data_IF_560540152827
#
_entry.id   IF_560540152827
#
_cell.length_a   1.000
_cell.length_b   1.000
_cell.length_c   1.000
_cell.angle_alpha   90.00
_cell.angle_beta   90.00
_cell.angle_gamma   90.00
#
_symmetry.space_group_name_H-M   'P 1'
#
loop_
_entity.id
_entity.type
_entity.pdbx_description
1 polymer ?
#
# COMPACT_ATOMS: atom_id res chain seq x y z
N UNK A 1 -15.89 21.89 9.83
CA UNK A 1 -15.73 20.81 9.36
C UNK A 1 -15.72 20.56 7.89
N UNK A 2 -14.73 20.52 7.42
CA UNK A 2 -14.77 19.92 5.64
C UNK A 2 -15.78 19.03 5.14
N UNK A 3 -16.70 18.83 4.39
CA UNK A 3 -17.78 18.36 3.87
C UNK A 3 -16.99 16.89 2.89
N UNK A 4 -17.49 15.98 3.14
CA UNK A 4 -16.78 15.07 2.18
C UNK A 4 -17.74 15.18 0.72
N UNK A 5 -16.76 15.27 -0.42
CA UNK A 5 -17.26 15.61 -1.53
C UNK A 5 -16.88 14.21 -2.35
N UNK A 6 -17.67 14.34 -3.65
CA UNK A 6 -17.45 13.18 -4.36
C UNK A 6 -16.18 12.93 -5.01
N UNK A 7 -15.15 13.51 -4.89
CA UNK A 7 -13.64 12.98 -4.98
C UNK A 7 -13.15 12.66 -3.66
N UNK A 8 -13.73 13.18 -2.20
CA UNK A 8 -12.76 12.33 -1.38
C UNK A 8 -13.76 11.10 -1.29
N UNK A 9 -14.67 10.96 -1.77
CA UNK A 9 -15.14 9.35 -1.63
C UNK A 9 -14.32 8.16 -3.12
N UNK A 10 -13.97 8.94 -4.41
CA UNK A 10 -13.18 8.60 -5.33
C UNK A 10 -11.66 8.46 -4.73
N UNK A 11 -11.41 9.15 -3.99
CA UNK A 11 -9.88 9.11 -3.76
C UNK A 11 -9.98 8.28 -2.37
N UNK A 12 -10.77 8.00 -1.65
CA UNK A 12 -11.12 6.67 -0.37
C UNK A 12 -11.66 5.47 -1.39
N UNK A 13 -11.99 5.18 -2.46
CA UNK A 13 -12.85 3.84 -2.64
C UNK A 13 -11.47 3.45 -3.23
N UNK A 14 -10.74 4.46 -4.41
CA UNK A 14 -9.80 4.04 -5.17
C UNK A 14 -8.44 3.56 -4.05
N UNK A 15 -8.26 3.91 -2.68
CA UNK A 15 -7.08 3.37 -1.89
C UNK A 15 -7.35 2.78 -1.36
N UNK A 16 -8.71 2.29 -0.80
CA UNK A 16 -9.21 0.69 -0.39
C UNK A 16 -8.82 -0.39 -0.99
N UNK A 17 -9.18 0.14 -2.58
CA UNK A 17 -9.21 -0.90 -3.66
C UNK A 17 -7.72 -1.05 -3.70
N UNK A 18 -6.62 -0.27 -3.50
CA UNK A 18 -4.98 -0.78 -3.51
C UNK A 18 -4.67 -1.37 -2.65
N UNK A 19 -4.91 -0.92 -1.12
CA UNK A 19 -4.20 -1.43 0.00
C UNK A 19 -4.98 -2.82 0.52
N UNK A 20 -6.40 -2.93 0.19
CA UNK A 20 -7.03 -4.04 0.85
C UNK A 20 -6.59 -5.19 0.23
N UNK A 21 -6.17 -5.92 -1.01
CA UNK A 21 -5.64 -6.82 -1.34
C UNK A 21 -3.86 -7.14 -0.69
N UNK A 22 -3.63 -5.83 -0.34
CA UNK A 22 -2.11 -6.01 0.07
C UNK A 22 -2.10 -6.65 1.22
N UNK A 23 -3.35 -6.03 2.32
CA UNK A 23 -3.29 -6.13 3.61
C UNK A 23 -3.74 -7.90 3.78
N UNK A 24 -5.01 -8.07 3.12
CA UNK A 24 -4.68 -9.43 2.99
C UNK A 24 -3.83 -10.38 2.61
N UNK A 25 -2.87 -10.14 1.61
CA UNK A 25 -1.88 -10.95 1.48
C UNK A 25 -0.79 -11.19 2.40
N UNK A 26 -0.66 -10.00 3.28
CA UNK A 26 0.24 -9.80 4.58
C UNK A 26 -0.46 -10.47 5.54
N UNK A 27 -1.41 -10.53 5.73
CA UNK A 27 -2.13 -11.69 6.99
C UNK A 27 -1.86 -13.08 6.38
N UNK A 28 -1.92 -13.44 5.63
CA UNK A 28 -1.51 -14.97 5.13
C UNK A 28 0.35 -15.02 5.73
N UNK A 29 0.76 -14.07 5.23
CA UNK A 29 2.27 -14.03 5.49
C UNK A 29 2.49 -14.22 7.36
N UNK A 30 1.81 -13.69 8.08
CA UNK A 30 1.53 -13.46 9.16
C UNK A 30 1.30 -14.70 10.05
N UNK A 31 0.16 -15.02 9.96
CA UNK A 31 -0.45 -15.90 10.11
C UNK A 31 -0.30 -17.80 9.53
N UNK A 32 0.31 -17.36 8.56
CA UNK A 32 1.14 -18.86 7.75
C UNK A 32 1.98 -18.45 7.01
N UNK A 33 2.92 -18.50 7.89
CA UNK A 33 4.49 -18.21 7.48
C UNK A 33 5.30 -19.41 6.31
N UNK A 34 5.35 -20.36 6.96
CA UNK A 34 5.77 -21.56 5.96
C UNK A 34 4.82 -22.52 4.81
N UNK A 35 3.56 -21.59 4.78
CA UNK A 35 2.45 -22.42 3.91
C UNK A 35 3.15 -22.22 2.32
N UNK A 36 2.94 -23.39 1.55
CA UNK A 36 2.97 -23.19 0.37
C UNK A 36 3.09 -22.48 -0.45
N UNK A 37 1.28 -22.27 -0.03
CA UNK A 37 0.29 -20.68 -0.39
C UNK A 37 0.82 -19.01 -0.22
N UNK A 38 1.60 -18.70 0.71
CA UNK A 38 2.40 -17.90 1.69
C UNK A 38 4.19 -18.11 0.82
N UNK A 39 4.63 -18.97 0.23
CA UNK A 39 5.53 -18.72 -0.37
C UNK A 39 5.52 -18.24 -1.61
N UNK A 40 4.63 -19.07 -2.49
CA UNK A 40 4.03 -18.74 -3.73
C UNK A 40 3.77 -17.27 -3.80
N UNK A 41 2.80 -16.61 -2.77
CA UNK A 41 2.80 -15.25 -2.92
C UNK A 41 3.61 -14.50 -2.85
N UNK A 42 4.68 -14.68 -2.31
CA UNK A 42 5.52 -13.85 -1.97
C UNK A 42 6.94 -14.14 -3.31
N UNK A 43 7.39 -15.45 -2.96
CA UNK A 43 8.28 -15.53 -4.03
C UNK A 43 8.18 -15.35 -5.55
N UNK A 44 6.78 -15.98 -6.07
CA UNK A 44 6.31 -16.50 -7.36
C UNK A 44 6.85 -17.71 -7.23
N UNK A 45 7.08 -18.45 -8.53
CA UNK A 45 7.36 -20.09 -8.78
C UNK A 45 8.84 -19.74 -9.31
N UNK A 46 9.51 -19.65 -7.95
CA UNK A 46 11.01 -19.11 -8.14
C UNK A 46 11.69 -19.76 -7.24
N UNK A 47 13.37 -20.10 -7.13
CA UNK A 47 14.55 -21.04 -6.57
C UNK A 47 14.60 -20.53 -4.81
N UNK A 48 14.79 -21.61 -4.19
CA UNK A 48 15.08 -21.82 -2.64
C UNK A 48 15.63 -20.80 -1.99
N UNK A 49 16.84 -20.24 -2.76
CA UNK A 49 18.26 -19.43 -2.08
C UNK A 49 17.86 -17.74 -2.18
N UNK A 50 17.10 -17.14 -2.77
CA UNK A 50 15.69 -16.68 -2.56
C UNK A 50 14.65 -16.17 -1.80
N UNK A 51 14.25 -17.19 -1.57
CA UNK A 51 13.03 -17.51 -0.31
C UNK A 51 13.20 -16.93 0.80
N UNK A 52 14.75 -17.37 1.69
CA UNK A 52 14.68 -17.03 2.73
C UNK A 52 14.90 -15.02 3.03
N UNK A 53 15.47 -14.84 2.24
CA UNK A 53 16.05 -13.26 2.65
C UNK A 53 14.81 -12.31 1.88
N UNK A 54 14.23 -12.77 0.94
CA UNK A 54 13.07 -11.88 0.43
C UNK A 54 11.63 -12.14 1.06
N UNK A 55 11.27 -13.76 1.65
CA UNK A 55 10.98 -13.63 2.36
C UNK A 55 10.57 -12.78 4.06
N UNK A 56 12.01 -12.62 4.47
CA UNK A 56 12.16 -12.30 5.99
C UNK A 56 11.90 -10.74 5.65
N UNK A 57 12.24 -9.97 4.33
CA UNK A 57 11.92 -8.46 4.25
C UNK A 57 10.63 -8.68 4.47
N UNK A 58 9.78 -9.37 3.41
CA UNK A 58 8.30 -9.03 2.80
C UNK A 58 7.50 -9.27 4.49
N UNK A 59 7.98 -10.21 5.23
CA UNK A 59 7.49 -10.50 6.82
C UNK A 59 7.53 -9.63 7.50
N UNK A 60 8.48 -8.65 7.50
CA UNK A 60 8.96 -7.61 8.34
C UNK A 60 8.20 -6.54 7.89
N UNK A 61 8.04 -5.97 6.20
CA UNK A 61 6.69 -5.18 6.21
C UNK A 61 5.96 -5.36 6.28
N UNK A 62 5.03 -7.04 6.14
CA UNK A 62 4.14 -6.61 6.52
C UNK A 62 3.29 -6.78 8.31
N UNK A 63 4.16 -7.10 8.98
CA UNK A 63 4.04 -6.59 10.93
C UNK A 63 4.15 -4.88 10.32
N UNK A 64 5.26 -4.22 9.95
CA UNK A 64 5.36 -2.73 10.02
C UNK A 64 3.83 -2.46 9.63
N UNK A 65 3.84 -3.27 8.39
CA UNK A 65 2.33 -2.33 7.88
C UNK A 65 0.93 -2.69 8.37
N UNK A 66 0.86 -3.91 8.97
CA UNK A 66 -0.43 -4.15 10.08
C UNK A 66 -0.17 -3.15 11.06
N UNK A 67 1.09 -3.46 11.85
CA UNK A 67 1.53 -2.39 13.32
C UNK A 67 0.97 -0.51 13.28
N UNK A 68 1.74 -0.72 11.87
CA UNK A 68 1.83 1.13 11.68
C UNK A 68 0.65 1.74 10.71
N UNK A 69 1.03 1.02 9.23
CA UNK A 69 0.34 1.59 8.21
C UNK A 69 -1.38 1.58 8.30
N UNK A 70 -1.68 0.25 8.86
CA UNK A 70 -2.96 0.24 8.90
C UNK A 70 -3.56 0.86 9.58
N UNK A 71 -3.44 1.24 11.06
CA UNK A 71 -3.91 1.98 12.39
C UNK A 71 -3.91 3.24 11.41
N UNK A 72 -2.59 3.72 10.78
CA UNK A 72 -2.68 5.11 10.06
C UNK A 72 -3.59 5.26 8.77
N UNK A 73 -4.06 4.34 8.10
CA UNK A 73 -5.24 4.18 7.02
C UNK A 73 -6.27 4.16 7.47
N UNK A 74 -6.66 3.42 8.48
CA UNK A 74 -7.96 2.95 9.00
C UNK A 74 -8.60 4.83 10.06
N UNK A 75 -7.28 5.45 10.69
CA UNK A 75 -7.58 6.75 11.28
C UNK A 75 -7.86 7.79 10.23
N UNK A 76 -6.53 7.73 9.02
CA UNK A 76 -6.84 8.68 8.27
C UNK A 76 -8.35 8.99 7.33
N UNK A 77 -8.70 7.85 7.24
CA UNK A 77 -9.58 7.90 6.44
C UNK A 77 -11.41 8.00 7.15
N UNK A 78 -11.04 7.73 8.12
CA UNK A 78 -12.44 8.13 9.70
C UNK A 78 -12.45 9.71 10.21
N UNK A 79 -11.06 10.27 9.47
CA UNK A 79 -10.90 11.83 10.14
C UNK A 79 -11.24 12.65 8.62
N UNK A 80 -11.08 11.86 7.67
CA UNK A 80 -11.13 12.36 6.35
C UNK A 80 -13.03 12.39 6.48
N UNK A 81 -13.34 11.28 5.96
CA UNK A 81 -15.15 11.25 5.91
C UNK A 81 -15.85 11.51 7.21
N UNK A 82 -15.19 12.20 8.20
CA UNK A 82 -16.06 12.95 9.27
C UNK A 82 -15.63 14.17 9.15
N UNK A 83 -14.95 14.44 8.48
CA UNK A 83 -14.38 16.05 7.82
C UNK A 83 -13.40 16.68 9.11
N UNK A 84 -12.72 15.97 9.79
CA UNK A 84 -11.79 16.38 10.47
C UNK A 84 -10.14 16.68 10.24
N UNK A 85 -9.88 18.32 10.29
CA UNK A 85 -8.68 18.18 9.90
C UNK A 85 -7.19 17.79 9.79
N UNK A 86 -7.14 16.72 11.11
CA UNK A 86 -6.31 16.01 11.75
C UNK A 86 -6.17 14.56 9.89
N UNK A 87 -7.87 14.16 9.78
CA UNK A 87 -7.49 13.44 8.84
C UNK A 87 -7.07 13.39 7.50
N UNK A 88 -6.91 14.81 6.67
CA UNK A 88 -6.42 15.15 5.52
C UNK A 88 -4.73 15.24 6.03
N UNK A 89 -4.25 15.67 7.30
CA UNK A 89 -2.53 15.69 7.87
C UNK A 89 -2.70 13.92 8.10
N UNK A 90 -3.59 13.30 8.06
CA UNK A 90 -2.82 12.12 7.91
C UNK A 90 -2.75 11.09 6.74
N UNK A 91 -3.86 11.53 5.81
CA UNK A 91 -3.71 11.19 4.26
C UNK A 91 -2.53 11.99 4.20
N UNK A 92 -1.71 13.08 4.14
CA UNK A 92 -1.07 13.24 3.64
C UNK A 92 0.41 12.57 4.31
N UNK A 93 0.15 11.92 5.55
CA UNK A 93 1.20 11.32 6.09
C UNK A 93 1.93 10.19 5.00
N UNK A 94 0.37 9.10 5.30
CA UNK A 94 0.07 8.42 4.28
C UNK A 94 0.64 7.85 2.87
N UNK A 95 0.11 9.33 2.48
CA UNK A 95 0.30 9.62 0.78
C UNK A 95 2.46 9.71 0.66
N UNK A 96 2.91 10.16 1.51
CA UNK A 96 4.30 10.34 1.62
C UNK A 96 4.47 8.97 1.88
N UNK A 97 4.37 8.67 2.83
CA UNK A 97 4.48 6.52 3.00
C UNK A 97 4.47 5.94 2.01
N UNK A 98 3.20 5.94 1.18
CA UNK A 98 3.18 5.29 -0.12
C UNK A 98 4.04 5.49 -1.06
N UNK A 99 4.00 7.06 -1.56
CA UNK A 99 4.90 7.19 -2.52
C UNK A 99 6.65 6.49 -2.03
N UNK A 100 7.07 6.82 -0.87
CA UNK A 100 8.36 6.17 -0.22
C UNK A 100 8.54 4.87 -0.53
N UNK A 101 7.07 4.41 -0.23
CA UNK A 101 7.35 2.56 -0.51
C UNK A 101 7.16 2.28 -1.84
N UNK A 102 6.73 3.00 -2.70
CA UNK A 102 6.54 2.95 -3.95
C UNK A 102 7.84 3.04 -5.15
N UNK A 103 8.77 4.12 -4.65
CA UNK A 103 9.67 4.07 -4.76
C UNK A 103 10.86 3.11 -4.34
N UNK A 104 11.17 2.48 -3.08
CA UNK A 104 11.60 1.53 -2.46
C UNK A 104 11.65 0.13 -3.41
N UNK A 105 10.34 -0.13 -3.72
CA UNK A 105 10.09 -1.42 -4.02
C UNK A 105 10.41 -1.25 -6.04
N UNK A 106 10.20 -0.14 -6.58
CA UNK A 106 10.54 0.12 -7.57
C UNK A 106 11.80 -0.24 -7.60
N UNK A 107 12.96 0.27 -7.15
CA UNK A 107 13.98 0.20 -7.12
C UNK A 107 14.54 -1.35 -6.47
N UNK A 108 13.76 -2.16 -5.72
CA UNK A 108 14.11 -3.35 -5.38
C UNK A 108 13.76 -4.68 -5.95
N UNK A 109 12.20 -4.54 -6.12
CA UNK A 109 11.21 -5.01 -6.96
C UNK A 109 11.19 -5.44 -8.51
N UNK A 110 11.55 -4.54 -8.95
CA UNK A 110 11.72 -4.30 -10.68
C UNK A 110 11.87 -5.33 -11.71
N UNK A 111 13.27 -5.65 -10.68
CA UNK A 111 14.15 -6.78 -11.84
C UNK A 111 13.54 -8.35 -11.39
N UNK A 112 12.57 -8.16 -10.48
CA UNK A 112 11.95 -9.68 -10.23
C UNK A 112 10.21 -9.69 -10.55
N UNK A 113 9.49 -8.93 -10.64
CA UNK A 113 8.08 -8.90 -10.77
C UNK A 113 7.95 -8.33 -11.78
N UNK A 114 8.99 -7.51 -12.44
CA UNK A 114 8.90 -7.60 -14.21
C UNK A 114 8.64 -8.19 -15.13
N UNK A 115 9.47 -9.28 -14.80
CA UNK A 115 9.56 -10.46 -15.53
C UNK A 115 7.85 -10.91 -15.51
N UNK A 116 8.05 -11.58 -14.38
CA UNK A 116 6.63 -12.73 -14.31
C UNK A 116 5.09 -11.92 -14.02
N UNK A 117 5.09 -10.25 -14.27
CA UNK A 117 3.69 -9.65 -14.63
C UNK A 117 3.09 -9.21 -15.36
N UNK A 118 4.65 -8.84 -16.25
CA UNK A 118 4.72 -8.18 -17.50
C UNK A 118 4.32 -6.08 -17.10
N UNK A 119 5.11 -5.52 -17.87
CA UNK A 119 5.60 -4.37 -17.75
C UNK A 119 3.83 -3.54 -17.49
N UNK A 120 3.18 -4.14 -18.43
CA UNK A 120 1.54 -3.10 -17.55
C UNK A 120 1.12 -3.41 -16.07
N UNK A 121 0.97 -4.64 -16.25
CA UNK A 121 0.35 -5.13 -14.60
C UNK A 121 1.84 -4.33 -13.14
N UNK A 122 2.81 -4.36 -13.56
CA UNK A 122 4.09 -4.25 -12.42
C UNK A 122 3.50 -2.21 -12.71
N UNK A 123 3.55 -1.57 -13.20
CA UNK A 123 3.31 -0.65 -13.57
C UNK A 123 2.17 0.29 -12.78
N UNK A 124 1.20 -0.44 -13.05
CA UNK A 124 -0.64 0.19 -12.96
C UNK A 124 -0.98 -0.75 -11.48
N UNK A 125 -0.82 -1.64 -11.42
CA UNK A 125 -1.83 -2.78 -10.16
C UNK A 125 -0.76 -2.96 -8.90
N UNK A 126 0.62 -3.28 -9.31
CA UNK A 126 1.64 -3.70 -8.97
C UNK A 126 1.65 -2.03 -7.96
N UNK A 127 2.31 -1.51 -8.29
CA UNK A 127 2.80 -0.29 -7.94
C UNK A 127 2.24 1.25 -8.52
N UNK A 128 2.16 1.18 -9.39
CA UNK A 128 1.35 2.17 -9.53
C UNK A 128 0.08 3.27 -9.08
N UNK A 129 -0.42 1.76 -9.03
CA UNK A 129 -1.95 2.62 -7.73
C UNK A 129 -1.59 3.37 -6.23
N UNK A 130 0.01 2.60 -6.03
CA UNK A 130 0.03 3.28 -4.47
C UNK A 130 0.61 4.62 -4.83
N UNK A 131 1.15 4.79 -6.22
CA UNK A 131 1.92 6.15 -6.33
C UNK A 131 0.62 7.10 -6.77
N UNK A 132 0.31 6.98 -7.28
CA UNK A 132 -1.18 7.62 -7.96
C UNK A 132 -2.02 7.95 -6.73
N UNK A 133 -2.19 7.33 -6.06
CA UNK A 133 -3.43 7.48 -4.62
C UNK A 133 -2.53 8.28 -3.89
N UNK A 134 -0.96 8.14 -3.89
CA UNK A 134 -0.16 8.79 -2.74
C UNK A 134 -0.22 10.18 -3.43
N UNK A 135 0.39 10.63 -4.34
CA UNK A 135 0.03 12.03 -5.30
C UNK A 135 -1.55 12.60 -5.03
N UNK A 136 -2.55 11.86 -5.33
CA UNK A 136 -3.93 12.14 -5.32
C UNK A 136 -4.49 12.90 -4.30
N UNK A 137 -4.35 11.70 -3.05
CA UNK A 137 -4.13 11.85 -1.57
C UNK A 137 -3.47 12.88 -0.84
N UNK A 138 -2.10 13.34 -1.06
CA UNK A 138 -1.33 14.76 -0.87
C UNK A 138 -1.72 15.38 -1.26
N UNK A 139 -1.96 15.91 -2.73
CA UNK A 139 -2.50 17.18 -3.86
C UNK A 139 -4.28 17.55 -2.65
N UNK A 140 -4.65 16.11 -2.86
CA UNK A 140 -6.53 16.87 -2.44
C UNK A 140 -6.36 17.38 -0.98
N UNK A 141 -5.46 16.63 -0.32
CA UNK A 141 -5.28 17.40 1.01
C UNK A 141 -5.20 18.44 1.44
N UNK A 142 -3.82 19.32 0.90
CA UNK A 142 -3.68 20.20 1.15
C UNK A 142 -4.26 21.02 0.35
N UNK A 143 -5.07 20.89 -0.62
CA UNK A 143 -6.28 21.77 -1.59
C UNK A 143 -7.17 22.07 -0.38
N UNK A 144 -7.64 21.13 0.89
CA UNK A 144 -8.75 21.02 1.44
C UNK A 144 -8.27 21.84 2.90
N UNK A 145 -7.20 21.83 3.24
CA UNK A 145 -6.68 22.33 4.57
C UNK A 145 -6.27 24.06 4.32
N UNK A 146 -6.41 24.46 3.10
CA UNK A 146 -5.92 26.23 2.95
C UNK A 146 -7.19 26.58 2.96
#
# INVERSE_FOLDING_TARGET
MIKPTTLTWIIAIFGIITFFPLMVAQLMMIFKPNSQKTKDLIIGKGEDWRDKSHYKYSLAFAWADWLIIFPLLVLSYWGVLVGQNWGYILWIALGTISLYFSITFWVLEREYALPSVGRLAYYTFIWGFFLYWGIAAIIYSILNLI
#
